data_IF_281649946261
#
_entry.id   IF_281649946261
#
_cell.length_a   1.000
_cell.length_b   1.000
_cell.length_c   1.000
_cell.angle_alpha   90.00
_cell.angle_beta   90.00
_cell.angle_gamma   90.00
#
_symmetry.space_group_name_H-M   'P 1'
#
loop_
_entity.id
_entity.type
_entity.pdbx_description
1 polymer ?
#
# COMPACT_ATOMS: atom_id res chain seq x y z
N UNK A 1 -23.81 -20.22 -3.37
CA UNK A 1 -22.56 -21.07 -3.37
C UNK A 1 -21.71 -20.36 -3.41
N UNK A 2 -20.86 -19.68 -1.85
CA UNK A 2 -20.01 -18.79 -2.89
C UNK A 2 -18.86 -19.34 -3.33
N UNK A 3 -18.14 -19.45 -4.51
CA UNK A 3 -17.01 -19.33 -5.85
C UNK A 3 -16.09 -19.20 -4.54
N UNK A 4 -15.52 -20.50 -4.06
CA UNK A 4 -14.09 -20.30 -3.34
C UNK A 4 -13.15 -20.58 -3.93
N UNK A 5 -13.13 -19.83 -5.80
CA UNK A 5 -11.46 -20.09 -6.21
C UNK A 5 -10.39 -19.16 -5.87
N UNK A 6 -9.09 -20.03 -5.49
CA UNK A 6 -8.21 -18.92 -4.80
C UNK A 6 -7.64 -18.35 -5.83
N UNK A 7 -7.44 -16.70 -5.86
CA UNK A 7 -7.14 -15.46 -5.81
C UNK A 7 -5.51 -16.36 -6.78
N UNK A 8 -5.84 -16.38 -8.18
CA UNK A 8 -5.14 -16.77 -8.92
C UNK A 8 -3.85 -16.27 -8.56
N UNK A 9 -2.40 -17.09 -8.23
CA UNK A 9 -1.26 -16.39 -8.14
C UNK A 9 -0.46 -15.97 -9.10
N UNK A 10 -0.63 -14.63 -9.79
CA UNK A 10 -0.07 -14.04 -10.53
C UNK A 10 1.23 -14.16 -11.26
N UNK A 11 1.36 -14.75 -12.15
CA UNK A 11 2.89 -15.29 -12.76
C UNK A 11 4.30 -14.56 -12.68
N UNK A 12 5.17 -14.59 -11.71
CA UNK A 12 6.18 -14.24 -11.73
C UNK A 12 6.67 -13.80 -13.13
N UNK A 13 7.18 -12.35 -13.89
CA UNK A 13 8.26 -12.51 -14.99
C UNK A 13 9.76 -12.70 -14.61
N UNK A 14 10.38 -13.46 -14.94
CA UNK A 14 11.64 -13.75 -15.19
C UNK A 14 12.15 -14.03 -16.30
N UNK A 15 13.18 -12.80 -16.58
CA UNK A 15 14.20 -13.07 -18.10
C UNK A 15 15.50 -14.36 -18.21
N UNK A 16 15.10 -14.94 -19.05
CA UNK A 16 16.15 -15.75 -19.36
C UNK A 16 17.65 -15.20 -19.78
N UNK A 17 18.28 -16.15 -19.04
CA UNK A 17 19.81 -15.18 -19.55
C UNK A 17 20.29 -15.55 -20.70
N UNK A 18 20.06 -16.92 -21.76
CA UNK A 18 20.26 -17.57 -22.46
C UNK A 18 19.48 -16.88 -23.67
N UNK A 19 18.34 -16.83 -23.62
CA UNK A 19 17.83 -16.70 -24.64
C UNK A 19 16.92 -14.99 -24.96
N UNK A 20 17.11 -14.31 -23.27
CA UNK A 20 16.76 -13.05 -23.37
C UNK A 20 15.06 -12.44 -23.36
N UNK A 21 14.44 -13.65 -23.26
CA UNK A 21 13.18 -13.92 -23.16
C UNK A 21 12.47 -14.05 -21.65
N UNK A 22 11.01 -13.45 -21.82
CA UNK A 22 10.13 -12.96 -20.43
C UNK A 22 9.77 -14.43 -20.09
N UNK A 23 10.30 -15.56 -18.84
CA UNK A 23 9.55 -16.49 -18.59
C UNK A 23 8.93 -16.34 -17.58
N UNK A 24 7.99 -17.10 -17.31
CA UNK A 24 6.85 -17.32 -16.56
C UNK A 24 8.24 -17.92 -15.36
N UNK A 25 8.41 -17.07 -14.04
CA UNK A 25 8.93 -17.46 -13.01
C UNK A 25 7.33 -17.91 -12.20
N UNK A 26 7.60 -18.98 -11.42
CA UNK A 26 6.27 -19.89 -10.99
C UNK A 26 6.06 -19.36 -9.24
N UNK A 27 5.56 -18.26 -8.37
CA UNK A 27 5.32 -17.98 -7.31
C UNK A 27 5.06 -19.66 -6.84
N UNK A 28 4.29 -20.36 -7.47
CA UNK A 28 4.52 -21.54 -6.63
C UNK A 28 5.92 -21.70 -6.25
N UNK A 29 6.02 -22.05 -4.97
CA UNK A 29 7.03 -22.58 -4.26
C UNK A 29 7.67 -21.60 -3.38
N UNK A 30 7.49 -20.16 -3.59
CA UNK A 30 7.60 -19.07 -2.01
C UNK A 30 6.10 -19.10 -0.81
N UNK A 31 7.08 -19.20 0.44
CA UNK A 31 6.06 -19.41 1.81
C UNK A 31 5.40 -17.70 2.03
N UNK A 32 6.38 -16.72 1.88
CA UNK A 32 5.70 -15.55 2.31
C UNK A 32 5.73 -14.76 1.50
N UNK A 33 6.46 -14.56 -0.14
CA UNK A 33 6.31 -13.75 -1.07
C UNK A 33 5.03 -13.79 -2.05
N UNK A 34 4.18 -13.15 -2.34
CA UNK A 34 3.27 -13.17 -3.19
C UNK A 34 3.42 -12.20 -4.36
N UNK A 35 2.90 -12.29 -5.55
CA UNK A 35 2.89 -11.60 -6.60
C UNK A 35 2.23 -10.62 -6.52
N UNK A 36 2.12 -9.28 -6.98
CA UNK A 36 1.69 -8.33 -6.14
C UNK A 36 0.07 -8.17 -7.26
N UNK A 37 -0.76 -7.74 -7.21
CA UNK A 37 -2.16 -8.04 -8.35
C UNK A 37 -1.56 -6.92 -9.38
N UNK A 38 -1.84 -7.34 -11.26
CA UNK A 38 -1.62 -6.64 -12.00
C UNK A 38 -1.80 -4.96 -12.15
N UNK A 39 -2.27 -4.28 -11.23
CA UNK A 39 -2.60 -2.84 -11.58
C UNK A 39 -1.34 -1.84 -11.02
N UNK A 40 -0.41 -3.22 -9.93
CA UNK A 40 0.36 -2.11 -9.87
C UNK A 40 1.94 -1.86 -10.15
N UNK A 41 2.10 -2.48 -11.74
CA UNK A 41 2.94 -3.15 -12.98
C UNK A 41 3.72 -1.46 -13.22
N UNK A 42 3.09 -0.13 -12.79
CA UNK A 42 3.94 1.13 -13.12
C UNK A 42 4.56 1.61 -12.32
N UNK A 43 4.55 1.68 -10.66
CA UNK A 43 6.05 1.84 -10.04
C UNK A 43 6.85 0.16 -10.44
N UNK A 44 6.36 -1.11 -10.35
CA UNK A 44 7.20 -1.98 -10.89
C UNK A 44 8.47 -1.66 -12.01
N UNK A 45 7.54 -0.98 -12.97
CA UNK A 45 8.81 -0.94 -14.32
C UNK A 45 9.52 0.05 -13.66
N UNK A 46 9.42 1.14 -13.03
CA UNK A 46 10.26 2.01 -12.19
C UNK A 46 11.59 1.56 -11.59
N UNK A 47 11.36 0.48 -10.99
CA UNK A 47 12.27 -0.05 -10.05
C UNK A 47 13.18 -1.07 -11.12
N UNK A 48 12.82 -1.87 -12.00
CA UNK A 48 12.89 -2.71 -12.51
C UNK A 48 14.09 -1.72 -14.10
N UNK A 49 14.28 0.12 -14.01
CA UNK A 49 14.97 0.97 -14.95
C UNK A 49 16.06 0.83 -13.88
N UNK A 50 16.02 0.84 -12.64
CA UNK A 50 17.32 1.87 -11.90
C UNK A 50 18.19 0.47 -12.21
N UNK A 51 17.71 -0.95 -11.69
CA UNK A 51 18.36 -2.06 -11.64
C UNK A 51 18.95 -2.98 -12.64
N UNK A 52 18.46 -2.82 -13.65
CA UNK A 52 18.43 -3.53 -14.84
C UNK A 52 17.15 -4.42 -14.82
N UNK A 53 16.50 -5.07 -15.99
CA UNK A 53 15.25 -5.09 -15.92
C UNK A 53 14.87 -7.15 -15.75
N UNK A 54 16.53 -7.48 -15.65
CA UNK A 54 16.76 -8.85 -15.96
C UNK A 54 16.19 -9.37 -14.58
N UNK A 55 15.93 -8.85 -13.07
CA UNK A 55 16.44 -9.83 -11.75
C UNK A 55 16.12 -9.11 -11.06
N UNK A 56 15.22 -8.25 -11.23
CA UNK A 56 14.01 -7.79 -9.99
C UNK A 56 12.55 -8.16 -9.64
N UNK A 57 12.54 -9.10 -9.02
CA UNK A 57 11.00 -9.49 -8.65
C UNK A 57 9.85 -8.39 -8.02
N UNK A 58 9.23 -8.35 -7.75
CA UNK A 58 8.19 -7.26 -7.14
C UNK A 58 6.88 -7.90 -6.55
N UNK A 59 6.89 -8.07 -5.33
CA UNK A 59 5.94 -9.18 -4.48
C UNK A 59 5.33 -7.71 -3.49
N UNK A 60 4.15 -8.80 -2.81
CA UNK A 60 3.68 -8.49 -1.71
C UNK A 60 4.28 -9.27 -0.58
N UNK A 61 3.82 -9.45 0.64
CA UNK A 61 4.01 -9.72 1.98
C UNK A 61 2.74 -9.43 3.06
N UNK A 62 2.26 -10.21 3.43
CA UNK A 62 0.99 -10.26 4.18
C UNK A 62 0.77 -10.86 5.41
N UNK A 63 0.69 -10.39 6.52
CA UNK A 63 1.24 -10.98 7.69
C UNK A 63 -0.09 -11.32 8.11
N UNK A 64 -1.45 -10.89 8.01
CA UNK A 64 -3.12 -11.73 8.04
C UNK A 64 -3.34 -11.94 7.08
N UNK A 65 -4.49 -12.88 7.12
CA UNK A 65 -5.39 -13.36 5.56
C UNK A 65 -6.61 -12.52 5.34
N UNK A 66 -5.95 -11.43 6.05
CA UNK A 66 -7.20 -10.27 5.64
C UNK A 66 -6.87 -8.95 5.82
N UNK A 67 -8.05 -8.16 5.84
CA UNK A 67 -7.96 -6.37 6.15
C UNK A 67 -8.55 -6.16 7.56
N UNK A 68 -8.05 -6.16 8.48
CA UNK A 68 -8.63 -5.68 10.30
C UNK A 68 -9.28 -4.59 9.83
N UNK A 69 -8.98 -3.30 9.16
CA UNK A 69 -9.47 -2.16 8.55
C UNK A 69 -10.15 -2.20 8.24
N UNK A 70 -10.83 -2.86 6.93
CA UNK A 70 -11.75 -3.02 5.85
C UNK A 70 -13.28 -3.03 5.96
N UNK A 71 -13.80 -3.92 6.57
CA UNK A 71 -14.85 -3.76 6.59
C UNK A 71 -15.84 -3.08 7.78
N UNK A 72 -14.79 -2.46 9.05
CA UNK A 72 -15.16 -1.52 10.21
C UNK A 72 -14.58 -0.05 10.22
N UNK A 73 -14.05 0.01 8.55
CA UNK A 73 -13.78 1.24 8.31
C UNK A 73 -13.83 2.41 7.32
N UNK A 74 -14.03 3.42 7.16
CA UNK A 74 -14.26 4.55 5.89
C UNK A 74 -14.03 3.86 4.69
N UNK A 75 -12.39 3.29 4.78
CA UNK A 75 -11.33 2.72 3.82
C UNK A 75 -12.10 1.33 3.17
N UNK A 76 -12.88 1.14 3.94
CA UNK A 76 -13.37 -0.20 3.43
C UNK A 76 -14.38 0.42 2.34
N UNK A 77 -15.36 0.73 2.11
CA UNK A 77 -16.16 1.43 1.51
C UNK A 77 -15.94 1.31 0.07
N UNK A 78 -14.81 1.85 -0.43
CA UNK A 78 -14.20 1.54 -1.40
C UNK A 78 -12.94 0.64 -2.01
N UNK A 79 -12.59 -0.20 -0.75
CA UNK A 79 -11.00 -0.91 -0.65
C UNK A 79 -11.80 -1.89 -1.78
N UNK A 80 -10.84 -2.25 -2.82
CA UNK A 80 -10.66 -3.27 -3.31
C UNK A 80 -10.27 -4.68 -3.44
N UNK A 81 -9.71 -4.87 -2.21
CA UNK A 81 -9.47 -6.23 -1.09
C UNK A 81 -10.58 -6.44 -0.33
N UNK A 82 -12.30 -6.04 -0.92
CA UNK A 82 -13.21 -6.46 0.34
C UNK A 82 -13.15 -8.26 0.77
N UNK A 83 -13.28 -8.74 -0.48
CA UNK A 83 -13.32 -10.04 -0.56
C UNK A 83 -12.28 -10.69 0.70
N UNK A 84 -11.33 -9.65 1.14
CA UNK A 84 -10.03 -10.47 1.53
C UNK A 84 -10.80 -9.56 3.37
N UNK A 85 -11.39 -8.85 3.57
CA UNK A 85 -11.37 -8.22 4.79
C UNK A 85 -12.09 -9.62 6.07
N UNK A 86 -12.73 -10.58 5.74
CA UNK A 86 -12.92 -11.83 6.41
C UNK A 86 -11.89 -12.15 7.38
N UNK A 87 -10.84 -12.10 6.96
CA UNK A 87 -9.31 -12.62 7.69
C UNK A 87 -8.73 -11.60 8.91
N UNK A 88 -8.87 -12.28 9.88
CA UNK A 88 -8.05 -11.24 10.94
C UNK A 88 -7.04 -12.76 11.73
N UNK A 89 -7.16 -13.78 10.52
CA UNK A 89 -6.02 -14.85 11.33
C UNK A 89 -4.41 -13.84 11.29
N UNK A 90 -3.37 -14.02 12.27
CA UNK A 90 -2.14 -13.50 12.14
C UNK A 90 -1.66 -14.79 11.37
N UNK A 91 -0.96 -14.81 10.40
CA UNK A 91 0.10 -15.57 9.63
C UNK A 91 1.57 -15.51 10.62
N UNK A 92 1.37 -15.82 11.90
CA UNK A 92 3.20 -16.44 12.91
C UNK A 92 4.32 -16.79 12.23
N UNK A 93 4.48 -17.22 10.96
CA UNK A 93 5.33 -18.40 10.72
C UNK A 93 5.38 -17.63 9.02
N UNK A 94 5.49 -15.77 9.20
CA UNK A 94 5.35 -15.04 7.92
C UNK A 94 7.17 -14.67 7.93
N UNK A 95 7.37 -14.19 9.03
CA UNK A 95 8.71 -13.92 9.48
C UNK A 95 9.90 -14.62 8.84
N UNK A 96 9.97 -16.30 9.62
CA UNK A 96 11.03 -17.05 9.37
C UNK A 96 10.39 -17.77 7.74
N UNK A 97 9.20 -17.62 7.01
CA UNK A 97 8.81 -17.70 5.84
C UNK A 97 10.00 -16.85 4.99
N UNK A 98 9.77 -15.37 4.96
CA UNK A 98 10.25 -13.95 4.44
C UNK A 98 11.50 -14.69 4.41
N UNK A 99 12.42 -14.66 5.32
CA UNK A 99 13.57 -15.24 5.43
C UNK A 99 14.37 -15.82 4.94
N UNK A 100 13.41 -17.43 4.90
CA UNK A 100 14.11 -18.55 4.00
C UNK A 100 13.87 -17.47 2.09
N UNK A 101 12.67 -17.82 2.47
CA UNK A 101 12.28 -16.59 0.68
C UNK A 101 13.36 -15.55 0.20
N UNK A 102 13.96 -14.95 1.14
CA UNK A 102 15.50 -14.02 0.77
C UNK A 102 16.81 -14.72 0.23
N UNK A 103 17.02 -15.71 1.22
CA UNK A 103 18.01 -16.52 1.43
C UNK A 103 18.21 -17.36 -0.37
N UNK A 104 17.16 -17.80 -0.32
CA UNK A 104 17.05 -18.73 -1.79
C UNK A 104 16.72 -17.49 -3.21
N UNK A 105 16.10 -16.47 -3.11
CA UNK A 105 16.03 -15.58 -3.78
C UNK A 105 17.54 -15.06 -4.36
N UNK A 106 18.59 -14.61 -3.33
CA UNK A 106 20.10 -14.02 -3.25
C UNK A 106 21.06 -15.21 -3.70
N UNK A 107 20.27 -16.69 -3.58
CA UNK A 107 20.93 -17.84 -4.03
C UNK A 107 20.78 -18.10 -6.28
N UNK A 108 19.58 -17.74 -5.72
CA UNK A 108 19.64 -17.64 -7.62
C UNK A 108 19.65 -16.16 -7.97
N UNK A 109 20.56 -15.06 -6.97
CA UNK A 109 21.26 -13.92 -7.61
C UNK A 109 19.40 -13.26 -8.02
N UNK A 110 18.15 -12.99 -7.38
CA UNK A 110 17.15 -12.65 -8.02
C UNK A 110 17.16 -11.13 -6.88
N UNK A 111 17.19 -10.20 -7.08
CA UNK A 111 16.42 -9.37 -6.34
C UNK A 111 15.15 -9.12 -6.12
N UNK A 112 14.30 -8.25 -4.63
CA UNK A 112 12.98 -8.16 -4.78
C UNK A 112 12.96 -7.04 -4.49
N UNK A 113 11.57 -5.94 -5.04
CA UNK A 113 11.23 -5.06 -4.30
C UNK A 113 9.73 -5.53 -3.68
N UNK A 114 9.39 -5.42 -2.34
CA UNK A 114 8.30 -5.37 -1.67
C UNK A 114 7.49 -4.29 -1.67
N UNK A 115 5.84 -4.21 -2.05
CA UNK A 115 4.91 -3.58 -1.15
C UNK A 115 4.19 -4.43 -0.28
N UNK A 116 4.63 -4.71 0.90
CA UNK A 116 3.93 -4.63 2.35
C UNK A 116 2.60 -4.21 2.71
N UNK A 117 1.36 -4.75 2.75
CA UNK A 117 -0.03 -4.61 2.85
C UNK A 117 -0.48 -4.02 1.47
N UNK A 118 -0.54 -4.45 0.83
CA UNK A 118 -1.68 -4.79 -0.50
C UNK A 118 -2.96 -4.46 -0.53
N UNK A 119 -2.87 -5.44 0.43
CA UNK A 119 -4.58 -6.16 0.66
C UNK A 119 -5.14 -6.27 2.17
N UNK A 120 -4.00 -5.70 3.05
CA UNK A 120 -3.82 -6.20 4.53
C UNK A 120 -3.60 -4.69 4.65
N UNK A 121 -3.65 -4.32 5.95
CA UNK A 121 -3.26 -3.32 6.76
C UNK A 121 -1.92 -3.88 7.79
N UNK A 122 -1.03 -3.42 7.89
CA UNK A 122 0.46 -3.72 8.73
C UNK A 122 -0.35 -4.08 10.35
N UNK A 123 -2.03 -4.17 10.80
CA UNK A 123 -2.44 -3.57 11.91
C UNK A 123 -3.59 -4.60 12.04
N UNK A 124 -3.19 -5.52 12.27
CA UNK A 124 -4.43 -6.47 12.98
C UNK A 124 -5.16 -6.35 14.32
N UNK A 125 -6.62 -5.42 14.23
CA UNK A 125 -7.50 -5.29 14.88
C UNK A 125 -6.89 -4.42 16.28
N UNK A 126 -7.90 -4.00 16.47
CA UNK A 126 -7.78 -2.54 17.97
C UNK A 126 -6.84 -1.78 17.85
N UNK A 127 -6.08 -1.22 16.80
CA UNK A 127 -4.88 -0.01 16.83
C UNK A 127 -3.99 -0.69 18.01
N UNK A 128 -3.64 -1.91 17.94
CA UNK A 128 -2.67 -2.79 18.56
C UNK A 128 -1.43 -3.50 17.66
N UNK A 129 -0.14 -3.22 17.41
CA UNK A 129 0.58 -3.63 16.99
C UNK A 129 0.86 -4.93 16.78
N UNK A 130 0.42 -5.62 16.17
CA UNK A 130 1.11 -7.42 15.77
C UNK A 130 2.71 -7.86 15.79
N UNK A 131 2.73 -8.07 17.06
CA UNK A 131 4.15 -8.58 16.98
C UNK A 131 4.52 -9.31 15.99
N UNK A 132 4.15 -9.64 15.27
CA UNK A 132 4.16 -10.73 14.06
C UNK A 132 5.09 -9.58 13.02
N UNK A 133 4.16 -8.50 12.80
CA UNK A 133 4.39 -7.28 11.42
C UNK A 133 5.50 -6.43 12.25
N UNK A 134 6.30 -6.84 13.66
CA UNK A 134 7.01 -6.14 13.86
C UNK A 134 8.41 -6.69 13.49
N UNK A 135 8.43 -8.13 13.95
CA UNK A 135 9.03 -9.24 13.84
C UNK A 135 9.60 -9.26 12.53
N UNK A 136 8.31 -9.44 11.45
CA UNK A 136 8.81 -9.11 9.79
C UNK A 136 9.80 -8.35 9.50
N UNK A 137 9.49 -6.85 10.00
CA UNK A 137 10.17 -5.65 9.80
C UNK A 137 11.71 -5.85 10.31
N UNK A 138 11.63 -6.35 11.48
CA UNK A 138 13.15 -6.81 11.77
C UNK A 138 13.50 -7.78 11.52
N UNK A 139 13.24 -8.67 10.54
CA UNK A 139 13.75 -9.94 9.70
C UNK A 139 13.90 -9.37 8.61
N UNK A 140 13.03 -8.33 7.94
CA UNK A 140 13.50 -7.55 6.89
C UNK A 140 14.59 -6.34 6.95
N UNK A 141 15.23 -6.35 7.94
CA UNK A 141 16.53 -5.64 8.93
C UNK A 141 17.87 -6.54 8.34
N UNK A 142 17.59 -7.77 8.17
CA UNK A 142 18.36 -8.80 8.26
C UNK A 142 18.35 -9.55 6.93
N UNK A 143 17.59 -9.31 6.84
CA UNK A 143 17.75 -9.71 5.12
C UNK A 143 16.73 -9.04 4.61
N UNK A 144 17.46 -7.72 3.96
CA UNK A 144 16.84 -6.84 3.13
C UNK A 144 16.47 -6.74 1.97
N UNK A 145 15.20 -6.37 1.30
CA UNK A 145 14.95 -6.31 -0.65
C UNK A 145 15.52 -5.31 -0.98
N UNK A 146 15.60 -5.37 -1.76
CA UNK A 146 16.32 -4.25 -3.11
C UNK A 146 15.27 -2.83 -2.44
N UNK A 147 13.98 -3.01 -2.58
CA UNK A 147 12.66 -1.53 -1.98
C UNK A 147 11.47 -2.23 -1.23
N UNK A 148 11.38 -1.18 -0.41
CA UNK A 148 10.25 -1.83 0.08
C UNK A 148 8.96 -0.60 0.41
N UNK A 149 7.59 -0.70 0.20
CA UNK A 149 6.58 0.24 0.84
C UNK A 149 6.11 -0.41 1.34
N UNK A 150 6.14 0.63 2.71
CA UNK A 150 5.31 -0.06 3.85
C UNK A 150 3.75 1.41 3.62
N UNK A 151 2.80 0.89 3.58
CA UNK A 151 1.73 1.33 3.43
C UNK A 151 0.43 1.53 4.76
N UNK A 152 0.11 2.48 5.10
CA UNK A 152 -1.12 2.37 6.15
C UNK A 152 -2.04 3.04 5.84
N UNK A 153 -3.19 2.80 6.20
CA UNK A 153 -4.32 3.82 6.35
C UNK A 153 -4.59 4.35 7.50
N UNK A 154 -3.80 3.99 8.55
CA UNK A 154 -4.11 4.59 10.26
C UNK A 154 -2.70 5.33 10.65
N UNK A 155 -2.41 5.54 11.80
CA UNK A 155 -1.42 6.47 12.71
C UNK A 155 -0.31 5.17 13.11
N UNK A 156 -0.10 3.97 12.70
CA UNK A 156 0.55 3.13 13.44
C UNK A 156 1.91 3.43 13.11
N UNK A 157 1.91 3.61 12.14
CA UNK A 157 3.57 4.12 11.28
C UNK A 157 4.64 5.31 12.05
N UNK A 158 3.49 5.99 12.57
CA UNK A 158 3.86 7.21 14.04
C UNK A 158 4.27 6.90 15.38
N UNK A 159 3.97 4.84 15.56
CA UNK A 159 4.71 4.64 16.66
C UNK A 159 5.81 4.42 16.89
N UNK A 160 6.35 4.86 18.23
CA UNK A 160 8.14 5.41 18.12
C UNK A 160 8.58 3.72 17.93
N UNK A 161 8.19 2.43 18.37
CA UNK A 161 8.76 1.45 18.03
C UNK A 161 8.23 0.75 16.59
N UNK A 162 7.95 0.99 16.02
CA UNK A 162 7.52 0.98 14.48
C UNK A 162 8.54 2.06 13.86
N UNK A 163 8.91 3.40 14.10
CA UNK A 163 9.81 3.98 13.43
C UNK A 163 10.93 4.06 13.77
N UNK A 164 11.42 3.02 15.17
CA UNK A 164 12.84 2.67 15.44
C UNK A 164 13.43 1.62 14.04
N UNK A 165 12.42 0.45 14.64
CA UNK A 165 12.52 -0.28 12.74
C UNK A 165 12.35 0.10 11.84
N UNK A 166 11.54 0.82 10.93
CA UNK A 166 11.86 1.52 9.93
C UNK A 166 12.82 2.37 9.53
N UNK A 167 12.99 3.37 10.49
CA UNK A 167 14.52 3.71 10.27
C UNK A 167 16.20 2.90 10.41
N UNK A 168 16.16 1.72 10.81
CA UNK A 168 16.78 0.69 10.35
C UNK A 168 16.72 0.43 9.18
N UNK A 169 15.33 -0.36 9.05
CA UNK A 169 14.88 -0.52 7.44
C UNK A 169 15.79 0.49 6.69
N UNK A 170 15.44 1.94 6.68
CA UNK A 170 15.69 2.62 6.11
C UNK A 170 17.19 2.82 5.11
N UNK A 171 18.06 2.12 6.40
CA UNK A 171 19.56 2.15 6.78
C UNK A 171 19.85 0.96 5.58
N UNK A 172 18.81 -0.21 5.65
CA UNK A 172 19.36 -0.93 5.01
C UNK A 172 18.94 -1.52 3.29
N UNK A 173 18.01 -0.95 3.55
CA UNK A 173 17.11 -1.03 1.58
C UNK A 173 16.54 0.63 1.53
N UNK A 174 16.04 0.43 -0.01
CA UNK A 174 15.37 1.71 -0.46
C UNK A 174 14.04 1.47 0.26
N UNK A 175 14.03 2.39 1.37
CA UNK A 175 12.76 2.54 2.22
C UNK A 175 11.94 3.51 1.25
N UNK A 176 10.26 3.52 1.29
CA UNK A 176 9.11 4.24 0.95
C UNK A 176 8.12 3.97 2.59
N UNK A 177 7.81 4.72 2.96
CA UNK A 177 6.53 4.52 4.56
C UNK A 177 5.66 5.36 4.07
N UNK A 178 4.54 5.38 3.73
CA UNK A 178 3.11 5.74 3.16
C UNK A 178 1.96 5.86 4.40
N UNK A 179 1.44 6.94 4.26
CA UNK A 179 -0.43 6.97 5.03
C UNK A 179 -1.85 7.44 4.04
N UNK A 180 -2.53 6.78 3.87
CA UNK A 180 -3.34 7.11 2.93
C UNK A 180 -4.07 8.35 4.33
N UNK A 181 -4.21 9.13 2.72
CA UNK A 181 -5.50 10.38 3.15
C UNK A 181 -6.34 10.61 2.10
N UNK A 182 -7.97 10.27 2.60
CA UNK A 182 -8.62 10.02 1.43
C UNK A 182 -9.28 11.41 1.61
N UNK A 183 -9.51 12.31 2.66
CA UNK A 183 -10.12 13.30 2.56
C UNK A 183 -9.32 14.18 3.84
N UNK A 184 -9.38 15.66 4.21
CA UNK A 184 -9.19 16.40 5.24
C UNK A 184 -10.19 16.12 6.28
N UNK A 185 -11.20 15.81 6.41
CA UNK A 185 -11.73 15.87 6.83
C UNK A 185 -12.60 14.87 7.81
N UNK A 186 -12.90 14.09 9.36
CA UNK A 186 -13.03 13.13 10.16
C UNK A 186 -14.39 13.09 9.86
N UNK A 187 -15.40 13.79 8.98
CA UNK A 187 -16.95 13.94 9.23
C UNK A 187 -17.07 13.07 7.65
N UNK A 188 -17.94 11.95 8.12
CA UNK A 188 -18.49 10.72 7.47
C UNK A 188 -19.92 10.76 7.80
N UNK A 189 -20.39 10.89 6.63
CA UNK A 189 -22.09 10.30 6.79
C UNK A 189 -22.50 9.14 7.35
N UNK A 190 -23.54 9.19 8.24
CA UNK A 190 -24.13 8.62 9.11
C UNK A 190 -23.96 6.82 8.61
N UNK A 191 -24.52 6.58 7.54
CA UNK A 191 -24.80 5.08 6.76
C UNK A 191 -22.81 4.65 6.37
N UNK A 192 -22.52 5.17 6.51
CA UNK A 192 -20.75 4.80 6.58
C UNK A 192 -19.98 4.98 7.69
N UNK A 193 -18.89 3.81 7.80
CA UNK A 193 -18.15 3.75 8.89
C UNK A 193 -17.15 5.04 8.78
N UNK A 194 -16.77 5.73 10.02
CA UNK A 194 -15.80 6.48 10.32
C UNK A 194 -14.54 6.09 10.00
N UNK A 195 -13.54 6.82 10.02
CA UNK A 195 -12.27 6.20 9.90
C UNK A 195 -11.30 5.50 11.35
N UNK A 196 -10.60 4.39 10.83
CA UNK A 196 -9.99 4.06 12.34
C UNK A 196 -9.31 4.85 12.87
N UNK A 197 -8.48 5.81 12.08
CA UNK A 197 -7.56 6.56 12.90
C UNK A 197 -7.82 8.18 12.49
N UNK A 198 -8.16 9.27 12.87
CA UNK A 198 -8.64 10.72 12.84
C UNK A 198 -7.19 11.09 11.58
N UNK A 199 -8.12 11.86 10.78
CA UNK A 199 -6.86 13.34 9.63
C UNK A 199 -6.13 13.54 10.73
N UNK A 200 -5.98 14.35 11.59
CA UNK A 200 -5.06 14.82 12.74
C UNK A 200 -4.23 13.79 13.52
N UNK A 201 -4.45 12.27 13.64
CA UNK A 201 -4.04 11.28 13.97
C UNK A 201 -2.76 11.10 13.15
N UNK A 202 -3.43 11.03 11.75
CA UNK A 202 -2.36 10.16 10.45
C UNK A 202 -1.59 11.44 9.75
N UNK A 203 -2.29 12.54 10.04
CA UNK A 203 -1.14 14.11 9.99
C UNK A 203 0.24 13.64 11.56
N UNK A 204 -0.05 13.08 12.38
CA UNK A 204 1.10 13.86 13.40
C UNK A 204 1.57 12.39 13.30
N UNK A 205 1.09 11.22 13.12
CA UNK A 205 2.23 9.93 12.27
C UNK A 205 2.70 10.22 11.37
N UNK A 206 2.38 11.06 10.23
CA UNK A 206 2.86 11.31 8.96
C UNK A 206 4.40 12.35 9.37
N UNK A 207 4.00 13.60 10.20
CA UNK A 207 5.38 14.41 10.88
C UNK A 207 6.04 14.05 11.25
N UNK A 208 5.96 12.83 12.32
CA UNK A 208 7.07 12.03 13.51
C UNK A 208 7.74 11.06 12.07
N UNK A 209 7.24 10.19 11.29
CA UNK A 209 7.74 9.82 10.31
C UNK A 209 9.02 10.42 9.24
N UNK A 210 8.27 11.71 8.98
CA UNK A 210 9.22 12.68 8.19
C UNK A 210 10.54 13.30 8.62
N UNK A 211 9.88 13.38 10.66
CA UNK A 211 11.62 14.30 11.17
C UNK A 211 12.13 12.84 11.69
N UNK A 212 11.90 11.60 11.55
CA UNK A 212 12.65 10.39 11.38
C UNK A 212 13.61 10.32 10.55
N UNK A 213 13.61 11.25 9.54
CA UNK A 213 14.72 11.16 8.17
C UNK A 213 14.31 10.17 7.42
N UNK A 214 13.06 9.52 7.64
CA UNK A 214 12.52 8.44 6.60
C UNK A 214 11.86 8.74 5.49
N UNK A 215 11.92 8.48 4.37
CA UNK A 215 11.36 8.73 3.08
C UNK A 215 9.94 8.57 2.88
N UNK A 216 9.12 9.32 3.27
CA UNK A 216 7.64 9.29 3.52
C UNK A 216 6.57 9.80 2.16
N UNK A 217 5.57 9.19 2.19
CA UNK A 217 4.84 9.04 0.81
C UNK A 217 3.12 9.58 1.56
N UNK A 218 3.08 10.76 1.16
CA UNK A 218 1.48 11.16 1.14
C UNK A 218 0.54 10.44 0.04
N UNK A 219 -0.34 9.58 0.79
CA UNK A 219 -1.29 8.94 -0.25
C UNK A 219 -2.59 9.50 -0.30
N UNK A 220 -2.85 10.70 -1.43
CA UNK A 220 -4.05 11.11 -1.08
C UNK A 220 -5.00 10.38 -2.45
N UNK A 221 -5.73 8.91 -1.73
CA UNK A 221 -6.50 8.39 -2.56
C UNK A 221 -7.34 7.55 -1.92
N UNK A 222 -8.14 7.21 -2.64
CA UNK A 222 -8.98 8.05 -3.39
C UNK A 222 -9.47 9.57 -2.90
N UNK A 223 -9.61 10.19 -4.02
CA UNK A 223 -9.92 11.59 -4.00
C UNK A 223 -11.32 11.58 -3.46
N UNK A 224 -12.31 11.97 -2.38
CA UNK A 224 -13.22 11.34 -1.91
C UNK A 224 -14.07 12.96 -0.88
N UNK A 225 -13.74 13.78 -1.53
CA UNK A 225 -14.29 15.55 -0.89
C UNK A 225 -13.22 15.84 -0.06
N UNK A 226 -13.43 17.17 -0.13
CA UNK A 226 -12.05 17.97 0.98
C UNK A 226 -12.94 19.17 1.13
N UNK A 227 -12.50 19.76 2.74
CA UNK A 227 -13.05 21.02 2.99
C UNK A 227 -11.90 22.03 2.50
N UNK A 228 -10.22 21.80 2.41
CA UNK A 228 -9.43 23.07 1.87
C UNK A 228 -8.39 21.82 1.25
N UNK A 229 -8.73 21.06 -0.09
CA UNK A 229 -7.59 20.54 -0.78
C UNK A 229 -6.88 20.89 -0.90
N UNK A 230 -6.45 21.92 -1.08
CA UNK A 230 -5.16 22.74 -1.27
C UNK A 230 -4.24 23.30 -0.10
N UNK A 231 -5.28 23.65 0.82
CA UNK A 231 -4.41 23.81 2.13
C UNK A 231 -3.73 22.71 2.62
N UNK A 232 -4.24 21.53 2.54
CA UNK A 232 -4.24 20.26 3.02
C UNK A 232 -3.34 19.91 2.32
N UNK A 233 -3.32 20.07 0.76
CA UNK A 233 -1.63 19.51 0.12
C UNK A 233 -0.58 19.85 0.64
N UNK A 234 -0.77 21.54 0.78
CA UNK A 234 0.33 22.22 1.46
C UNK A 234 1.11 22.18 2.77
N UNK A 235 0.05 21.36 3.63
CA UNK A 235 0.89 20.72 5.26
C UNK A 235 1.79 19.80 4.78
N UNK A 236 1.05 18.92 3.53
CA UNK A 236 2.07 17.91 3.12
C UNK A 236 3.54 18.20 2.70
N UNK A 237 3.82 18.97 2.27
CA UNK A 237 4.71 20.02 2.00
C UNK A 237 5.71 20.54 3.09
N UNK A 238 4.92 21.05 3.49
CA UNK A 238 5.52 21.57 5.40
C UNK A 238 5.73 20.65 6.60
N UNK A 239 5.11 19.42 6.66
CA UNK A 239 5.48 18.41 6.87
C UNK A 239 6.67 17.16 6.88
N UNK A 240 7.03 17.52 5.72
CA UNK A 240 8.15 16.97 5.26
C UNK A 240 8.07 15.58 4.36
N UNK A 241 6.93 15.64 3.81
CA UNK A 241 6.32 15.05 2.64
C UNK A 241 7.59 14.53 1.31
N UNK A 242 8.52 13.27 1.09
CA UNK A 242 9.10 12.90 0.39
C UNK A 242 8.66 13.04 -1.10
N UNK A 243 7.65 12.51 -0.76
CA UNK A 243 6.72 12.37 -2.42
C UNK A 243 5.03 12.22 -2.12
N UNK A 244 4.19 12.67 -3.15
CA UNK A 244 3.13 12.43 -2.88
C UNK A 244 2.66 11.35 -3.89
N UNK A 245 1.23 11.29 -3.50
CA UNK A 245 0.86 9.98 -4.91
C UNK A 245 -0.94 10.48 -4.85
N UNK A 246 -1.28 10.34 -5.91
CA UNK A 246 -2.74 11.08 -5.65
C UNK A 246 -3.76 10.00 -6.78
N UNK A 247 -4.67 9.71 -6.47
CA UNK A 247 -5.69 9.23 -7.89
C UNK A 247 -7.18 9.38 -7.20
N UNK A 248 -7.89 9.30 -8.08
CA UNK A 248 -9.61 9.54 -8.41
C UNK A 248 -10.00 7.79 -7.67
N UNK A 249 -11.45 8.09 -7.19
CA UNK A 249 -12.10 6.93 -7.21
C UNK A 249 -12.65 6.54 -8.31
N UNK A 250 -12.27 5.11 -9.08
CA UNK A 250 -12.46 4.38 -10.04
C UNK A 250 -13.38 3.04 -9.73
N UNK A 251 -14.11 3.22 -10.43
CA UNK A 251 -15.21 1.90 -10.05
C UNK A 251 -15.36 1.09 -11.41
N UNK A 252 -13.86 0.08 -11.17
CA UNK A 252 -14.29 -0.74 -12.60
C UNK A 252 -14.74 -2.44 -11.83
N UNK A 253 -16.05 -2.84 -12.33
CA UNK A 253 -16.06 -4.04 -12.25
C UNK A 253 -15.71 -5.12 -13.58
N UNK A 254 -15.04 -6.09 -13.01
CA UNK A 254 -14.79 -7.04 -14.18
C UNK A 254 -15.65 -7.91 -14.83
N UNK A 255 -16.06 -7.62 -16.28
CA UNK A 255 -16.53 -8.00 -17.00
C UNK A 255 -17.94 -8.39 -16.38
N UNK A 256 -18.86 -7.61 -16.49
CA UNK A 256 -20.71 -7.62 -16.65
C UNK A 256 -21.32 -7.70 -15.49
N UNK A 257 -21.28 -6.71 -14.50
CA UNK A 257 -21.88 -6.77 -13.45
C UNK A 257 -22.14 -5.29 -13.05
N UNK A 258 -22.44 -4.61 -14.01
CA UNK A 258 -23.22 -3.10 -13.78
C UNK A 258 -24.50 -2.87 -13.46
N UNK A 259 -25.51 -3.75 -13.05
CA UNK A 259 -26.57 -4.11 -13.23
C UNK A 259 -27.27 -4.07 -11.53
N UNK A 260 -26.16 -4.75 -10.38
CA UNK A 260 -26.34 -4.52 -9.03
C UNK A 260 -25.44 -4.01 -8.04
N UNK A 261 -24.39 -2.99 -8.79
CA UNK A 261 -23.95 -1.80 -7.92
C UNK A 261 -25.09 -0.41 -7.18
N UNK A 262 -25.78 -1.08 -6.24
CA UNK A 262 -26.27 -0.53 -5.77
C UNK A 262 -25.64 0.68 -5.03
N UNK A 263 -25.95 1.92 -5.30
CA UNK A 263 -25.22 3.08 -5.13
C UNK A 263 -24.75 3.02 -3.62
N UNK A 264 -23.42 2.46 -3.20
CA UNK A 264 -22.79 2.94 -1.98
C UNK A 264 -22.29 4.74 -2.74
N UNK A 265 -23.10 5.86 -2.61
CA UNK A 265 -22.71 6.80 -3.09
C UNK A 265 -21.61 7.36 -1.52
N UNK A 266 -20.06 7.45 -2.10
CA UNK A 266 -19.45 8.03 -1.27
C UNK A 266 -19.00 9.90 -1.41
N UNK A 267 -19.83 10.09 -1.22
CA UNK A 267 -20.20 11.55 -1.15
C UNK A 267 -20.35 12.46 0.55
N UNK A 268 -19.19 12.51 0.92
CA UNK A 268 -19.31 13.55 1.98
C UNK A 268 -19.86 14.66 2.27
N UNK A 269 -20.43 15.22 0.68
CA UNK A 269 -21.18 16.89 0.72
C UNK A 269 -19.96 17.90 0.45
N UNK A 270 -18.50 17.15 0.42
CA UNK A 270 -17.59 18.16 0.21
C UNK A 270 -17.04 18.37 -1.06
N UNK A 271 -16.32 19.81 -1.77
CA UNK A 271 -15.85 19.72 -3.15
C UNK A 271 -15.25 18.31 -3.48
N UNK A 272 -14.66 18.02 -4.85
CA UNK A 272 -13.48 17.00 -4.75
C UNK A 272 -13.03 17.42 -5.65
N UNK A 273 -11.47 17.41 -6.16
CA UNK A 273 -11.17 17.94 -6.50
C UNK A 273 -10.74 16.71 -7.89
N UNK A 274 -10.67 17.45 -9.37
CA UNK A 274 -10.10 16.30 -10.84
C UNK A 274 -8.82 15.55 -10.19
N UNK A 275 -8.49 14.62 -10.39
CA UNK A 275 -6.89 14.19 -10.60
C UNK A 275 -6.21 14.76 -11.17
N UNK A 276 -6.68 16.02 -12.21
CA UNK A 276 -5.76 16.74 -13.27
C UNK A 276 -5.89 18.06 -12.18
N UNK A 277 -6.57 18.71 -11.76
CA UNK A 277 -6.44 19.81 -10.95
C UNK A 277 -5.20 19.11 -9.52
N UNK A 278 -5.54 17.63 -8.82
CA UNK A 278 -4.58 17.51 -8.06
C UNK A 278 -3.12 17.04 -8.28
N UNK A 279 -2.94 16.82 -9.42
CA UNK A 279 -1.86 16.13 -9.62
C UNK A 279 -0.97 17.94 -10.66
N UNK A 280 -1.75 19.01 -10.88
CA UNK A 280 -1.12 20.26 -11.38
C UNK A 280 -0.45 20.83 -10.39
N UNK A 281 -1.31 20.70 -8.89
CA UNK A 281 -1.36 21.51 -7.92
C UNK A 281 0.05 20.83 -7.03
N UNK A 282 -0.42 19.42 -7.06
CA UNK A 282 1.02 18.72 -6.54
C UNK A 282 2.45 19.12 -7.23
N UNK A 283 2.62 18.51 -8.11
CA UNK A 283 3.71 19.37 -9.29
C UNK A 283 4.20 20.72 -8.81
N UNK A 284 3.17 21.44 -9.01
CA UNK A 284 3.66 22.77 -8.47
C UNK A 284 4.33 23.26 -6.99
N UNK A 285 3.84 22.37 -5.83
CA UNK A 285 4.82 22.27 -4.55
C UNK A 285 5.91 21.55 -4.61
N UNK A 286 6.22 20.97 -5.60
CA UNK A 286 8.22 20.64 -5.76
C UNK A 286 8.32 19.66 -4.89
N UNK A 287 8.18 17.87 -4.48
CA UNK A 287 8.39 17.46 -3.31
C UNK A 287 9.77 16.85 -4.54
N UNK A 288 10.75 16.08 -3.21
CA UNK A 288 11.86 15.37 -3.70
C UNK A 288 12.10 14.22 -4.73
N UNK A 289 10.88 13.44 -4.29
CA UNK A 289 10.51 11.89 -4.89
C UNK A 289 9.38 12.05 -5.80
N UNK A 290 8.65 13.26 -6.29
CA UNK A 290 8.13 13.79 -7.06
C UNK A 290 7.00 12.68 -6.59
N UNK A 291 5.67 13.57 -8.05
CA UNK A 291 4.17 13.40 -7.85
C UNK A 291 3.66 12.26 -8.76
N UNK A 292 3.29 10.89 -8.61
CA UNK A 292 2.51 10.04 -9.48
C UNK A 292 0.75 10.09 -9.26
N UNK A 293 1.14 9.23 -10.07
CA UNK A 293 -0.92 8.92 -9.95
C UNK A 293 -0.94 7.54 -9.91
N UNK A 294 -1.91 7.04 -9.15
CA UNK A 294 -2.25 5.78 -8.48
C UNK A 294 -3.22 5.73 -9.63
N UNK A 295 -3.14 4.56 -10.35
CA UNK A 295 -4.42 3.74 -10.63
C UNK A 295 -4.80 2.56 -10.21
N UNK A 296 -5.37 2.80 -9.22
CA UNK A 296 -6.26 1.98 -8.08
C UNK A 296 -7.29 2.12 -8.79
N UNK A 297 -7.89 0.81 -9.05
CA UNK A 297 -9.26 0.26 -9.61
C UNK A 297 -9.83 0.11 -7.96
N UNK A 298 -11.39 0.79 -7.62
CA UNK A 298 -11.99 0.44 -6.42
C UNK A 298 -12.87 -0.27 -6.38
N UNK A 299 -13.39 -1.38 -6.03
CA UNK A 299 -15.18 -2.02 -5.92
C UNK A 299 -15.89 -1.01 -4.88
N UNK A 300 -16.63 -0.61 -5.40
CA UNK A 300 -17.80 -0.15 -4.72
C UNK A 300 -18.95 -1.17 -4.45
N UNK A 301 -18.83 -1.62 -3.25
CA UNK A 301 -20.36 -2.40 -2.46
C UNK A 301 -21.75 -1.78 -3.08
N UNK A 302 -22.68 -2.68 -3.00
CA UNK A 302 -23.82 -2.65 -3.24
C UNK A 302 -24.46 -2.58 -1.49
#
# INVERSE_FOLDING_TARGET
MVDTTPYRTASVLVRDQVTRELKKADPRGFAAIQSLPTFMDGWAMRAKEKHGPDRLMIATVNVTDGCPVGGNSFCGHYCFAHRSWNGTGVRVDTPQKYARDMQRLRQEGLGVSIFLSTDTEPVPGKGQISEVTLELLKTMVEHPPDGILVHSHTDVLGNLEFLAVLKALSQATNLLAGIGFDTDSDMVPDHLCGHFSSVRQRLLAFERMANSGIHTQASVTPLVGFVDFEGFGRLFHELGAYRVMVGELRTKFPKGGSENAVGLDIDLGLPTPTEEHALSFFRGLGFKGGVDLRETFYVLLP
#
